data_IF_275738223142
#
_entry.id   IF_275738223142
#
_cell.length_a   1.000
_cell.length_b   1.000
_cell.length_c   1.000
_cell.angle_alpha   90.00
_cell.angle_beta   90.00
_cell.angle_gamma   90.00
#
_symmetry.space_group_name_H-M   'P 1'
#
loop_
_entity.id
_entity.type
_entity.pdbx_description
1 polymer ?
#
# COMPACT_ATOMS: atom_id res chain seq x y z
N UNK A 1 -1.01 -9.49 -6.02
CA UNK A 1 -1.90 -10.29 -6.58
C UNK A 1 -3.43 -9.97 -6.46
N UNK A 2 -4.41 -9.85 -7.18
CA UNK A 2 -5.84 -10.36 -7.15
C UNK A 2 -6.15 -11.90 -6.97
N UNK A 3 -6.83 -12.20 -5.84
CA UNK A 3 -7.46 -13.56 -5.23
C UNK A 3 -9.15 -13.53 -5.11
N UNK A 4 -8.64 -14.67 -4.91
CA UNK A 4 -10.49 -14.94 -4.37
C UNK A 4 -10.77 -14.97 -3.14
N UNK A 5 -10.15 -13.69 -1.87
CA UNK A 5 -10.49 -13.63 -0.84
C UNK A 5 -10.34 -12.19 -1.09
N UNK A 6 -10.17 -11.10 -2.24
CA UNK A 6 -10.39 -10.01 -2.50
C UNK A 6 -12.02 -10.25 -3.18
N UNK A 7 -12.73 -11.20 -3.97
CA UNK A 7 -14.01 -11.37 -4.03
C UNK A 7 -14.52 -11.54 -3.21
N UNK A 8 -14.33 -12.30 -2.44
CA UNK A 8 -14.94 -12.86 -0.60
C UNK A 8 -15.09 -10.99 0.07
N UNK A 9 -13.67 -10.86 -0.06
CA UNK A 9 -14.79 -8.94 0.83
C UNK A 9 -15.15 -8.26 0.17
N UNK A 10 -15.02 -7.92 -0.98
CA UNK A 10 -16.20 -7.17 -1.99
C UNK A 10 -17.59 -7.43 -1.49
N UNK A 11 -17.99 -8.90 -1.95
CA UNK A 11 -19.37 -9.44 -1.88
C UNK A 11 -19.58 -9.11 -0.59
N UNK A 12 -18.39 -9.67 0.80
CA UNK A 12 -19.27 -9.38 2.06
C UNK A 12 -19.40 -7.73 2.32
N UNK A 13 -18.62 -7.02 1.77
CA UNK A 13 -18.52 -5.67 2.33
C UNK A 13 -20.16 -5.31 1.98
N UNK A 14 -20.71 -5.28 0.30
CA UNK A 14 -21.71 -5.34 0.35
C UNK A 14 -23.12 -5.80 1.25
N UNK A 15 -23.14 -6.79 1.08
CA UNK A 15 -23.83 -7.59 2.18
C UNK A 15 -23.72 -7.42 4.10
N UNK A 16 -22.79 -6.59 4.11
CA UNK A 16 -22.87 -5.97 5.31
C UNK A 16 -23.01 -4.65 5.49
N UNK A 17 -22.76 -3.74 4.30
CA UNK A 17 -22.95 -2.53 4.71
C UNK A 17 -24.24 -1.87 3.85
N UNK A 18 -24.74 -3.07 2.64
CA UNK A 18 -25.95 -2.48 2.04
C UNK A 18 -25.92 -1.10 1.17
N UNK A 19 -24.43 -1.12 1.01
CA UNK A 19 -24.10 0.32 0.53
C UNK A 19 -24.64 0.74 -0.93
N UNK A 20 -24.72 2.00 -1.37
CA UNK A 20 -25.17 2.32 -2.47
C UNK A 20 -23.97 2.33 -3.31
N UNK A 21 -23.13 2.87 -2.96
CA UNK A 21 -21.87 2.73 -3.83
C UNK A 21 -20.37 2.30 -3.20
N UNK A 22 -20.02 1.19 -3.83
CA UNK A 22 -18.82 0.10 -3.04
C UNK A 22 -17.87 0.96 -3.63
N UNK A 23 -16.84 1.39 -3.27
CA UNK A 23 -15.58 2.31 -3.40
C UNK A 23 -14.29 1.65 -2.78
N UNK A 24 -13.25 1.30 -3.77
CA UNK A 24 -12.39 0.43 -3.26
C UNK A 24 -11.06 1.25 -3.88
N UNK A 25 -10.20 1.36 -2.70
CA UNK A 25 -9.00 2.15 -2.65
C UNK A 25 -7.69 1.15 -2.61
N UNK A 26 -6.67 1.08 -3.90
CA UNK A 26 -6.04 0.67 -4.32
C UNK A 26 -4.92 1.06 -4.29
N UNK A 27 -3.86 0.47 -3.58
CA UNK A 27 -2.08 0.91 -3.78
C UNK A 27 -1.37 0.71 -5.50
N UNK A 28 -0.80 1.43 -6.11
CA UNK A 28 -0.57 1.67 -7.68
C UNK A 28 0.73 0.60 -7.72
N UNK A 29 1.79 1.13 -8.20
CA UNK A 29 3.06 0.41 -8.52
C UNK A 29 3.86 -0.22 -7.37
N UNK A 30 3.53 -0.29 -5.72
CA UNK A 30 4.42 -0.55 -4.72
C UNK A 30 2.92 -0.73 -3.31
N UNK A 31 3.33 -2.18 -2.70
CA UNK A 31 2.30 -2.09 -1.57
C UNK A 31 2.72 -1.48 -0.80
N UNK A 32 1.30 -1.99 0.15
CA UNK A 32 2.21 -1.04 2.11
C UNK A 32 3.35 -1.76 2.53
N UNK A 33 3.57 -2.82 1.86
CA UNK A 33 4.88 -3.44 2.57
C UNK A 33 6.21 -3.40 1.31
N UNK A 34 6.02 -2.48 0.56
CA UNK A 34 6.91 -1.79 -0.20
C UNK A 34 7.76 -3.24 -1.13
N UNK A 35 6.54 -3.94 -1.28
CA UNK A 35 7.11 -5.44 -2.81
C UNK A 35 6.19 -4.56 -3.85
N UNK A 36 6.80 -4.54 -5.30
CA UNK A 36 6.51 -3.73 -6.45
C UNK A 36 4.81 -4.60 -6.76
N UNK A 37 4.06 -4.30 -7.35
CA UNK A 37 2.98 -5.19 -7.56
C UNK A 37 2.67 -5.63 -8.83
N UNK A 38 2.36 -7.18 -9.08
CA UNK A 38 2.19 -7.63 -9.68
C UNK A 38 1.15 -7.44 -11.00
N UNK A 39 0.36 -6.94 -10.36
CA UNK A 39 -1.08 -5.97 -11.31
C UNK A 39 -0.65 -4.58 -11.54
N UNK A 40 -0.81 -4.37 -12.79
CA UNK A 40 -1.05 -2.68 -13.55
C UNK A 40 -2.31 -2.54 -12.77
N UNK A 41 -2.10 -0.91 -12.53
CA UNK A 41 -3.22 0.08 -12.14
C UNK A 41 -4.50 -0.72 -12.63
N UNK A 42 -4.49 -0.60 -14.20
CA UNK A 42 -5.75 -0.61 -14.62
C UNK A 42 -6.11 -2.17 -14.46
N UNK A 43 -5.18 -3.31 -14.60
CA UNK A 43 -5.50 -4.68 -14.51
C UNK A 43 -6.60 -4.68 -12.93
N UNK A 44 -6.10 -3.75 -11.75
CA UNK A 44 -6.38 -4.20 -10.60
C UNK A 44 -7.94 -3.57 -10.53
N UNK A 45 -7.98 -1.99 -11.68
CA UNK A 45 -9.21 -1.80 -11.99
C UNK A 45 -10.22 -2.23 -12.58
N UNK A 46 -9.79 -2.76 -12.98
CA UNK A 46 -10.63 -3.92 -14.36
C UNK A 46 -11.11 -4.92 -13.11
N UNK A 47 -10.58 -5.41 -12.48
CA UNK A 47 -10.61 -6.79 -11.80
C UNK A 47 -11.67 -6.77 -10.75
N UNK A 48 -11.15 -5.35 -9.84
CA UNK A 48 -12.13 -4.80 -9.04
C UNK A 48 -13.61 -4.70 -8.97
N UNK A 49 -13.59 -3.60 -10.65
CA UNK A 49 -14.91 -3.36 -11.01
C UNK A 49 -16.28 -4.63 -11.35
N UNK A 50 -15.15 -5.71 -12.11
CA UNK A 50 -15.82 -7.01 -11.95
C UNK A 50 -15.95 -7.47 -11.33
N UNK A 51 -15.49 -7.49 -9.83
CA UNK A 51 -15.85 -7.91 -8.72
C UNK A 51 -17.02 -7.26 -7.81
N UNK A 52 -17.38 -6.23 -8.64
CA UNK A 52 -18.60 -5.69 -7.08
C UNK A 52 -17.98 -4.02 -7.15
N UNK A 53 -16.96 -3.35 -7.43
CA UNK A 53 -16.94 -2.32 -6.94
C UNK A 53 -17.38 -1.03 -8.20
N UNK A 54 -17.76 -0.35 -7.23
CA UNK A 54 -18.69 0.69 -8.55
C UNK A 54 -17.39 1.86 -8.38
N UNK A 55 -16.69 1.94 -7.63
CA UNK A 55 -15.34 3.04 -8.03
C UNK A 55 -14.30 2.40 -7.35
N UNK A 56 -13.10 2.66 -8.12
CA UNK A 56 -11.83 2.31 -7.70
C UNK A 56 -10.95 3.54 -7.80
N UNK A 57 -10.55 3.91 -6.71
CA UNK A 57 -9.74 5.09 -6.44
C UNK A 57 -8.21 4.58 -6.11
N UNK A 58 -7.09 5.57 -6.56
CA UNK A 58 -5.48 5.11 -6.10
C UNK A 58 -5.14 5.81 -5.20
N UNK A 59 -4.16 4.72 -4.47
CA UNK A 59 -3.30 5.32 -3.45
C UNK A 59 -1.68 5.91 -4.03
N UNK A 60 -1.25 6.66 -4.44
CA UNK A 60 0.14 6.15 -4.45
C UNK A 60 1.17 6.08 -4.16
N UNK A 61 2.62 5.67 -4.70
CA UNK A 61 3.31 4.30 -4.66
C UNK A 61 3.95 5.21 -2.86
N UNK A 62 4.31 6.47 -2.97
CA UNK A 62 4.86 7.20 -1.38
C UNK A 62 3.63 7.10 -0.65
N UNK A 63 2.40 7.11 -0.46
CA UNK A 63 1.10 7.12 0.37
C UNK A 63 1.09 5.47 0.65
N UNK A 64 1.14 4.76 -0.40
CA UNK A 64 0.80 3.28 -0.33
C UNK A 64 1.85 2.73 0.64
N UNK A 65 3.14 2.60 0.09
CA UNK A 65 4.43 1.78 0.71
C UNK A 65 4.51 2.60 2.25
N UNK A 66 4.09 2.61 3.28
CA UNK A 66 4.42 2.73 4.57
C UNK A 66 3.78 1.86 5.68
N UNK A 67 3.83 1.97 6.94
CA UNK A 67 3.55 1.80 7.87
C UNK A 67 2.32 1.53 8.03
N UNK A 68 1.47 0.96 9.12
CA UNK A 68 0.10 0.85 9.11
C UNK A 68 -0.95 2.26 9.60
N UNK A 69 -0.17 2.69 10.09
CA UNK A 69 -0.46 4.38 10.76
C UNK A 69 -0.65 5.10 9.53
N UNK A 70 0.48 5.34 8.87
CA UNK A 70 0.18 6.20 7.97
C UNK A 70 -0.29 6.15 6.33
N UNK A 71 0.17 4.33 6.40
CA UNK A 71 -0.87 3.37 5.31
C UNK A 71 -2.80 3.92 5.36
N UNK A 72 -2.96 3.60 6.79
CA UNK A 72 -4.33 4.08 7.17
C UNK A 72 -5.08 5.37 6.91
N UNK A 73 -3.80 6.40 7.87
CA UNK A 73 -3.97 8.02 7.43
C UNK A 73 -3.85 8.10 6.25
N UNK A 74 -3.64 7.91 5.35
CA UNK A 74 -3.45 8.16 3.85
C UNK A 74 -4.74 8.25 3.26
N UNK A 75 -5.17 6.61 3.24
CA UNK A 75 -5.94 6.19 2.80
C UNK A 75 -7.51 6.24 3.42
N UNK A 76 -7.51 6.83 4.64
CA UNK A 76 -8.85 7.66 4.85
C UNK A 76 -8.99 8.89 4.39
N UNK A 77 -7.93 9.61 4.49
CA UNK A 77 -8.07 11.25 3.88
C UNK A 77 -8.61 10.96 2.89
N UNK A 78 -7.80 10.61 1.69
CA UNK A 78 -8.83 10.29 0.42
C UNK A 78 -9.92 9.91 0.26
N UNK A 79 -10.80 8.75 1.03
CA UNK A 79 -11.67 8.56 1.35
C UNK A 79 -12.57 9.39 1.91
N UNK A 80 -12.13 10.09 2.90
CA UNK A 80 -12.86 11.37 3.49
C UNK A 80 -13.36 12.49 2.45
N UNK A 81 -12.44 12.75 1.76
CA UNK A 81 -12.63 13.72 0.61
C UNK A 81 -13.83 13.16 -0.20
N UNK A 82 -14.09 12.00 -0.76
CA UNK A 82 -15.13 11.33 -0.58
C UNK A 82 -16.71 11.93 -0.01
N UNK A 83 -16.54 11.81 1.28
CA UNK A 83 -17.59 11.60 2.05
C UNK A 83 -18.72 10.90 2.29
N UNK A 84 -17.22 9.82 2.23
CA UNK A 84 -17.97 8.28 2.62
C UNK A 84 -18.30 8.02 4.46
N UNK A 85 -19.75 7.08 4.14
CA UNK A 85 -19.92 6.99 5.97
C UNK A 85 -19.53 5.57 6.76
N UNK A 86 -19.14 4.86 5.58
CA UNK A 86 -18.21 3.98 6.28
C UNK A 86 -17.51 3.17 5.97
N UNK A 87 -16.23 2.26 6.47
CA UNK A 87 -15.47 1.81 5.53
C UNK A 87 -15.87 0.22 6.54
N UNK A 88 -15.43 -0.42 5.46
CA UNK A 88 -14.91 -1.91 5.77
C UNK A 88 -13.62 -2.91 5.34
N UNK A 89 -12.96 -3.40 6.49
CA UNK A 89 -11.34 -4.22 6.46
C UNK A 89 -11.33 -5.28 6.68
N UNK A 90 -10.58 -6.45 6.11
CA UNK A 90 -10.01 -7.61 6.81
C UNK A 90 -9.60 -7.25 8.16
N UNK A 91 -10.01 -8.62 9.04
CA UNK A 91 -9.36 -8.55 10.23
C UNK A 91 -9.38 -10.20 10.51
N UNK A 92 -8.65 -10.70 11.72
CA UNK A 92 -8.45 -11.80 12.40
C UNK A 92 -9.71 -11.94 13.28
N UNK A 93 -9.34 -10.81 14.40
CA UNK A 93 -9.93 -11.11 15.39
C UNK A 93 -11.74 -10.71 15.14
N UNK A 94 -12.19 -9.63 14.09
CA UNK A 94 -12.86 -9.36 13.48
C UNK A 94 -14.57 -8.64 14.33
N UNK A 95 -13.47 -8.53 15.30
CA UNK A 95 -14.60 -7.70 16.37
C UNK A 95 -13.81 -6.07 16.69
N UNK A 96 -14.52 -5.18 16.38
CA UNK A 96 -14.42 -3.82 16.59
C UNK A 96 -14.44 -2.89 17.76
N UNK A 97 -15.04 -3.84 19.07
CA UNK A 97 -14.67 -3.51 20.11
C UNK A 97 -13.40 -3.74 20.78
N UNK A 98 -12.75 -4.96 20.76
CA UNK A 98 -11.98 -5.26 21.02
C UNK A 98 -10.63 -4.58 20.07
N UNK A 99 -10.72 -4.46 19.12
CA UNK A 99 -9.68 -3.45 18.10
C UNK A 99 -9.62 -2.24 18.58
N UNK A 100 -10.70 -1.53 18.98
CA UNK A 100 -10.98 0.05 19.85
C UNK A 100 -10.20 -0.31 20.83
N UNK A 101 -10.47 -0.94 22.40
CA UNK A 101 -9.91 -1.25 23.19
C UNK A 101 -7.89 -1.58 22.91
N UNK A 102 -7.58 -2.15 22.02
CA UNK A 102 -6.24 -2.46 21.94
C UNK A 102 -6.08 -0.86 21.73
N UNK A 103 -6.82 -0.13 20.71
CA UNK A 103 -6.08 1.12 19.97
C UNK A 103 -5.84 2.11 21.24
N UNK A 104 -6.76 2.16 22.64
CA UNK A 104 -6.84 3.13 23.26
C UNK A 104 -5.64 2.50 24.34
N UNK A 105 -5.15 1.17 24.55
CA UNK A 105 -4.14 0.46 25.11
C UNK A 105 -3.04 1.07 24.45
N UNK A 106 -2.70 1.15 23.17
CA UNK A 106 -1.54 2.05 22.72
C UNK A 106 -1.18 3.34 22.79
N UNK A 107 -2.17 3.93 22.97
CA UNK A 107 -2.08 5.39 23.34
C UNK A 107 -1.60 5.62 24.48
N UNK A 108 -2.03 4.89 25.62
CA UNK A 108 -1.19 4.64 27.36
C UNK A 108 0.08 3.91 27.21
N UNK A 109 0.78 3.46 26.57
CA UNK A 109 1.70 2.63 26.49
C UNK A 109 3.37 3.54 25.99
N UNK A 110 3.76 3.90 27.20
CA UNK A 110 5.43 4.37 26.69
C UNK A 110 6.12 3.26 25.74
N UNK A 111 6.45 4.11 24.63
CA UNK A 111 7.48 3.07 23.26
C UNK A 111 8.37 3.27 23.94
N UNK A 112 8.80 1.82 23.48
CA UNK A 112 10.59 1.72 23.62
C UNK A 112 11.23 2.05 22.57
N UNK A 113 12.23 3.34 22.27
CA UNK A 113 12.50 3.18 21.12
C UNK A 113 13.39 2.06 20.46
N UNK A 114 13.87 1.25 20.57
CA UNK A 114 14.66 0.27 20.95
C UNK A 114 14.18 -1.08 19.84
N UNK A 115 12.71 -1.04 19.89
CA UNK A 115 11.76 -1.92 19.41
C UNK A 115 11.32 -1.88 17.76
N UNK A 116 11.16 -2.73 17.05
CA UNK A 116 10.53 -2.34 16.16
C UNK A 116 9.05 -1.89 16.27
N UNK A 117 8.15 -0.90 15.57
CA UNK A 117 7.19 -0.69 15.85
C UNK A 117 5.82 -1.48 16.25
N UNK A 118 5.59 -2.60 15.87
CA UNK A 118 4.99 -3.75 15.91
C UNK A 118 5.04 -4.34 17.58
N UNK A 119 6.73 -4.73 17.85
CA UNK A 119 7.00 -5.14 19.14
C UNK A 119 6.84 -3.64 20.40
N UNK A 120 6.89 -2.32 19.51
CA UNK A 120 6.78 -1.10 21.04
C UNK A 120 5.29 -1.25 21.19
N UNK A 121 4.33 -1.58 20.41
CA UNK A 121 3.07 -1.13 20.13
C UNK A 121 2.23 -2.26 21.07
N UNK A 122 2.56 -3.53 21.04
CA UNK A 122 2.18 -4.50 21.20
C UNK A 122 2.85 -5.48 21.85
N UNK A 123 2.16 -5.90 23.25
CA UNK A 123 2.78 -7.06 24.25
C UNK A 123 2.12 -8.26 24.03
N UNK A 124 1.00 -8.23 23.17
CA UNK A 124 0.52 -9.48 22.66
C UNK A 124 0.43 -9.79 20.80
N UNK A 125 0.37 -11.00 20.57
CA UNK A 125 0.30 -11.30 19.31
C UNK A 125 -0.96 -10.95 18.28
N UNK A 126 -0.56 -9.47 18.08
CA UNK A 126 -1.84 -8.95 17.81
C UNK A 126 -1.42 -9.22 16.21
N UNK A 127 -2.71 -10.06 14.97
CA UNK A 127 -2.42 -10.52 13.94
C UNK A 127 -2.14 -8.89 12.80
N UNK A 128 -1.32 -9.15 11.69
CA UNK A 128 -1.25 -7.99 10.70
C UNK A 128 -2.46 -7.12 10.03
N UNK A 129 -2.91 -8.12 10.10
CA UNK A 129 -4.64 -6.96 9.25
C UNK A 129 -5.23 -6.46 10.62
N UNK A 130 -5.23 -7.16 11.92
CA UNK A 130 -5.86 -6.11 13.27
C UNK A 130 -4.33 -4.94 13.39
N UNK A 131 -3.55 -5.15 13.14
CA UNK A 131 -2.62 -4.37 13.41
C UNK A 131 -3.23 -3.07 12.61
N UNK A 132 -3.26 -3.27 11.11
CA UNK A 132 -4.02 -2.23 10.31
C UNK A 132 -5.50 -1.85 10.43
N UNK A 133 -6.48 -2.61 11.09
CA UNK A 133 -7.91 -2.66 11.40
C UNK A 133 -7.49 -1.31 12.61
N UNK A 134 -6.63 -1.70 13.69
CA UNK A 134 -6.77 -0.69 14.46
C UNK A 134 -5.99 0.58 14.33
N UNK A 135 -5.75 0.84 13.47
CA UNK A 135 -5.14 2.19 12.91
C UNK A 135 -5.72 2.53 11.82
N UNK A 136 -6.65 1.86 11.05
CA UNK A 136 -7.92 2.41 10.02
C UNK A 136 -9.22 2.95 11.32
N UNK A 137 -9.26 2.12 12.59
CA UNK A 137 -10.34 2.39 13.74
C UNK A 137 -10.12 4.03 13.96
N UNK A 138 -8.63 4.20 14.32
CA UNK A 138 -8.27 5.43 14.76
C UNK A 138 -8.75 6.63 13.83
N UNK A 139 -8.23 6.32 12.82
CA UNK A 139 -8.53 7.91 11.48
C UNK A 139 -9.80 7.58 11.52
N UNK A 140 -10.74 6.74 11.51
CA UNK A 140 -12.35 6.80 11.16
C UNK A 140 -12.63 7.58 12.48
N UNK A 141 -12.51 7.11 13.53
CA UNK A 141 -12.72 7.73 15.37
C UNK A 141 -12.78 9.22 14.83
N UNK A 142 -11.34 9.41 14.06
CA UNK A 142 -10.90 11.26 14.11
C UNK A 142 -12.17 11.91 13.01
N UNK A 143 -12.44 11.17 12.21
CA UNK A 143 -13.37 12.04 10.60
C UNK A 143 -14.62 11.09 10.98
N UNK A 144 -14.70 10.69 11.86
CA UNK A 144 -16.65 10.12 11.84
C UNK A 144 -17.15 9.49 10.92
N UNK A 145 -16.52 8.50 10.27
CA UNK A 145 -16.48 7.07 9.31
C UNK A 145 -16.93 5.82 10.46
N UNK A 146 -18.00 5.20 10.22
CA UNK A 146 -18.65 4.00 10.81
C UNK A 146 -17.23 3.25 9.91
N UNK A 147 -16.42 2.19 11.26
CA UNK A 147 -15.62 1.25 10.65
C UNK A 147 -16.41 -0.20 11.24
N UNK A 148 -16.32 -0.78 9.92
CA UNK A 148 -16.77 -2.25 10.27
C UNK A 148 -15.77 -3.25 9.66
N UNK A 149 -15.70 -4.14 10.35
CA UNK A 149 -15.09 -5.76 10.09
C UNK A 149 -15.07 -6.86 9.31
N UNK A 150 -14.61 -7.63 8.51
CA UNK A 150 -15.02 -9.11 7.99
C UNK A 150 -14.07 -9.96 8.53
N UNK A 151 -14.60 -11.08 9.30
CA UNK A 151 -13.73 -11.74 9.08
C UNK A 151 -12.79 -12.85 8.21
N UNK A 152 -11.38 -12.67 8.13
CA UNK A 152 -10.66 -13.51 7.04
C UNK A 152 -10.61 -14.97 7.77
N UNK A 153 -11.15 -15.28 6.32
CA UNK A 153 -11.08 -17.05 6.30
C UNK A 153 -9.98 -17.79 5.73
N UNK A 154 -9.18 -18.51 6.63
CA UNK A 154 -8.10 -19.36 6.46
C UNK A 154 -8.16 -19.83 5.02
N UNK A 155 -9.07 -19.96 4.54
CA UNK A 155 -9.45 -20.91 3.20
C UNK A 155 -9.04 -20.26 2.48
N UNK A 156 -8.47 -19.22 2.14
CA UNK A 156 -8.23 -17.88 1.00
C UNK A 156 -6.61 -18.18 1.09
N UNK A 157 -6.06 -19.05 -0.12
CA UNK A 157 -4.52 -18.26 0.18
C UNK A 157 -4.20 -16.46 -0.17
N UNK A 158 -3.19 -16.52 1.09
CA UNK A 158 -3.03 -14.86 1.20
C UNK A 158 -2.08 -14.25 -0.30
N UNK A 159 -2.52 -12.95 0.13
CA UNK A 159 -0.92 -12.10 -1.26
C UNK A 159 0.59 -12.77 -1.50
N UNK A 160 0.66 -13.04 0.04
CA UNK A 160 1.92 -13.67 0.18
C UNK A 160 2.72 -14.52 -0.39
N UNK A 161 1.41 -15.85 0.14
CA UNK A 161 1.50 -17.01 -0.73
C UNK A 161 1.14 -17.29 -1.89
N UNK A 162 0.19 -16.69 -2.85
CA UNK A 162 -0.24 -16.82 -4.12
C UNK A 162 0.90 -15.91 -4.50
N UNK A 163 2.06 -15.39 -4.55
CA UNK A 163 3.30 -14.59 -5.13
C UNK A 163 3.99 -15.49 -5.42
N UNK A 164 3.61 -16.24 -3.90
CA UNK A 164 5.01 -17.25 -3.88
C UNK A 164 4.90 -18.30 -4.90
N UNK A 165 3.47 -19.10 -4.57
CA UNK A 165 2.89 -19.86 -5.83
C UNK A 165 3.53 -19.55 -6.78
N UNK A 166 3.02 -18.37 -7.47
CA UNK A 166 3.08 -18.09 -8.70
C UNK A 166 4.41 -17.74 -9.19
N UNK A 167 5.33 -17.46 -8.61
CA UNK A 167 6.92 -17.61 -8.95
C UNK A 167 7.46 -18.74 -8.93
N UNK A 168 6.63 -20.09 -8.38
CA UNK A 168 7.27 -21.42 -8.15
C UNK A 168 6.39 -22.20 -9.64
N UNK A 169 5.89 -21.14 -10.60
CA UNK A 169 5.07 -22.11 -11.69
C UNK A 169 4.08 -22.72 -11.24
N UNK A 170 3.38 -22.43 -10.08
CA UNK A 170 1.61 -23.18 -9.76
C UNK A 170 1.11 -22.18 -9.99
N UNK A 171 -0.22 -22.36 -11.06
CA UNK A 171 -1.28 -21.51 -11.66
C UNK A 171 -2.39 -20.89 -10.61
N UNK A 172 -2.40 -19.40 -11.12
CA UNK A 172 -3.07 -19.13 -9.83
C UNK A 172 -4.24 -18.35 -10.37
N UNK A 173 -5.71 -17.91 -9.48
CA UNK A 173 -6.53 -17.04 -10.03
C UNK A 173 -6.73 -15.69 -10.56
N UNK A 174 -6.36 -15.37 -12.05
CA UNK A 174 -6.43 -14.36 -12.34
C UNK A 174 -4.80 -14.11 -12.67
N UNK A 175 -3.92 -15.26 -12.90
CA UNK A 175 -2.49 -14.81 -12.98
C UNK A 175 -2.55 -14.62 -14.44
N UNK A 176 -2.64 -14.57 -15.65
CA UNK A 176 -2.50 -14.06 -16.54
C UNK A 176 -2.35 -12.27 -16.86
N UNK A 177 -3.16 -11.86 -15.54
CA UNK A 177 -2.62 -9.98 -15.57
C UNK A 177 -1.10 -9.90 -14.38
N UNK A 178 -0.75 -11.04 -14.52
CA UNK A 178 0.66 -10.95 -13.62
C UNK A 178 2.09 -10.80 -14.48
N UNK A 179 2.95 -9.24 -14.02
CA UNK A 179 3.42 -9.05 -14.87
C UNK A 179 4.73 -10.16 -13.73
N UNK A 180 5.55 -10.80 -14.32
CA UNK A 180 6.90 -11.57 -13.43
C UNK A 180 7.76 -10.44 -13.56
N UNK A 181 7.66 -9.54 -14.23
CA UNK A 181 9.34 -8.38 -14.31
C UNK A 181 8.94 -7.40 -12.99
N UNK A 182 8.08 -7.33 -12.70
CA UNK A 182 7.46 -7.21 -10.81
C UNK A 182 8.09 -7.32 -10.02
N UNK A 183 9.23 -7.44 -9.93
CA UNK A 183 10.20 -7.65 -8.34
C UNK A 183 10.78 -7.08 -8.08
N UNK A 184 11.58 -7.51 -6.74
CA UNK A 184 12.86 -6.59 -6.41
C UNK A 184 13.98 -7.44 -7.01
N UNK A 185 14.14 -8.58 -7.51
CA UNK A 185 15.01 -9.18 -8.03
C UNK A 185 15.25 -8.18 -9.44
N UNK A 186 14.02 -7.98 -10.36
CA UNK A 186 14.43 -7.12 -11.37
C UNK A 186 14.93 -5.49 -11.23
N UNK A 187 14.43 -5.48 -9.66
CA UNK A 187 14.84 -3.84 -9.44
C UNK A 187 16.36 -3.60 -8.72
N UNK A 188 16.47 -4.47 -8.09
CA UNK A 188 17.92 -4.86 -7.34
C UNK A 188 18.61 -3.96 -7.90
N UNK A 189 19.60 -4.78 -9.09
CA UNK A 189 20.33 -4.57 -10.24
C UNK A 189 21.19 -2.63 -10.14
N UNK A 190 19.55 -1.69 -10.23
CA UNK A 190 19.09 -0.20 -10.55
C UNK A 190 20.00 0.22 -8.68
N UNK A 191 18.79 -0.09 -8.04
CA UNK A 191 19.21 -0.16 -6.76
C UNK A 191 20.12 -0.25 -5.69
N UNK A 192 20.91 -1.22 -6.38
CA UNK A 192 22.63 -1.49 -6.15
C UNK A 192 23.67 -0.75 -6.24
N UNK A 193 23.05 -0.16 -7.61
CA UNK A 193 24.92 0.26 -8.38
C UNK A 193 24.41 1.83 -7.56
N UNK A 194 23.25 2.28 -7.20
CA UNK A 194 22.47 3.91 -6.40
C UNK A 194 23.26 3.20 -5.56
N UNK A 195 22.79 2.45 -4.89
CA UNK A 195 23.51 2.61 -3.55
C UNK A 195 25.06 2.76 -3.02
N UNK A 196 25.80 2.05 -4.09
CA UNK A 196 27.50 1.55 -4.37
C UNK A 196 27.53 3.06 -4.69
N UNK A 197 27.33 3.91 -5.57
CA UNK A 197 27.86 5.36 -6.09
C UNK A 197 27.08 6.22 -5.47
N UNK A 198 26.29 6.30 -4.55
CA UNK A 198 25.48 7.50 -3.96
C UNK A 198 26.63 8.03 -2.58
N UNK A 199 26.92 9.19 -2.44
CA UNK A 199 27.35 9.49 -1.10
C UNK A 199 26.63 8.91 0.10
N UNK A 200 26.80 8.81 1.29
CA UNK A 200 26.10 8.80 2.19
C UNK A 200 25.24 9.16 2.85
N UNK A 201 26.07 10.70 3.01
CA UNK A 201 25.02 12.10 3.05
C UNK A 201 23.67 12.37 2.11
N UNK A 202 23.82 11.74 1.01
CA UNK A 202 22.70 11.87 -0.14
C UNK A 202 21.95 10.75 0.47
N UNK A 203 22.37 9.95 0.71
CA UNK A 203 21.14 8.55 0.88
C UNK A 203 20.32 8.94 2.21
N UNK A 204 21.39 9.45 2.95
CA UNK A 204 20.72 9.80 4.51
C UNK A 204 19.60 10.55 4.02
N UNK A 205 19.42 11.82 3.25
CA UNK A 205 18.24 12.58 2.97
C UNK A 205 16.92 11.62 2.35
N UNK A 206 17.02 10.76 1.83
CA UNK A 206 15.85 9.75 1.56
C UNK A 206 14.97 9.54 2.43
N UNK A 207 13.27 9.19 2.49
CA UNK A 207 12.47 8.94 3.73
C UNK A 207 12.47 7.39 3.99
N UNK A 208 12.70 7.55 5.20
CA UNK A 208 12.51 6.22 6.19
C UNK A 208 14.18 5.76 6.29
N UNK A 209 15.10 6.30 5.50
CA UNK A 209 16.28 6.71 5.77
C UNK A 209 17.13 6.62 7.25
N UNK A 210 16.90 6.12 8.13
CA UNK A 210 17.19 7.02 9.40
C UNK A 210 18.45 5.70 10.67
N UNK A 211 18.63 6.39 11.58
CA UNK A 211 19.56 5.58 12.29
C UNK A 211 20.89 4.73 11.71
N UNK A 212 21.55 5.00 10.48
CA UNK A 212 22.81 4.95 9.78
C UNK A 212 22.12 3.42 8.99
N UNK A 213 20.80 3.47 8.97
CA UNK A 213 20.82 2.19 7.74
C UNK A 213 21.61 2.33 6.48
N UNK A 214 21.62 3.72 5.86
CA UNK A 214 22.56 4.08 4.66
C UNK A 214 23.67 3.34 4.81
N UNK A 215 24.40 3.08 5.97
CA UNK A 215 25.44 2.21 5.50
C UNK A 215 25.95 1.29 5.35
N UNK A 216 24.74 0.40 6.35
CA UNK A 216 24.28 -0.74 6.25
C UNK A 216 23.87 -1.40 4.82
N UNK A 217 23.20 -0.71 4.25
CA UNK A 217 22.76 -0.76 2.83
C UNK A 217 23.33 -0.50 1.92
N UNK A 218 24.93 0.06 2.35
CA UNK A 218 25.72 0.60 1.17
C UNK A 218 26.87 -0.66 1.04
N UNK A 219 26.92 -0.54 2.30
CA UNK A 219 28.08 -2.15 2.76
C UNK A 219 27.57 -3.56 2.10
N UNK A 220 26.46 -3.64 2.23
CA UNK A 220 25.15 -4.89 1.85
C UNK A 220 24.78 -5.00 0.39
N UNK A 221 24.63 -3.83 -0.16
CA UNK A 221 25.16 -3.83 -1.82
C UNK A 221 26.23 -4.06 -2.51
N UNK A 222 27.18 -3.81 -1.75
CA UNK A 222 28.37 -4.01 -2.41
C UNK A 222 28.92 -5.86 -1.75
N UNK A 223 28.90 -6.29 -1.04
CA UNK A 223 28.92 -7.71 -0.76
C UNK A 223 27.57 -8.72 -1.40
N UNK A 224 26.75 -8.32 -1.47
CA UNK A 224 25.14 -9.16 -2.14
C UNK A 224 24.69 -8.64 -3.56
N UNK A 225 24.82 -9.65 -4.35
CA UNK A 225 23.98 -9.48 -5.97
C UNK A 225 22.79 -10.17 -6.32
N UNK A 226 22.62 -10.78 -5.36
CA UNK A 226 20.85 -11.41 -5.32
C UNK A 226 20.44 -10.27 -4.03
N UNK A 227 19.19 -9.92 -4.70
CA UNK A 227 17.98 -9.01 -3.66
C UNK A 227 17.96 -10.11 -1.94
N UNK A 228 17.62 -11.43 -2.21
CA UNK A 228 17.62 -11.93 -0.96
C UNK A 228 18.10 -12.10 0.05
N UNK A 229 19.46 -11.90 -0.60
CA UNK A 229 20.96 -12.00 0.16
C UNK A 229 20.87 -10.61 0.92
N UNK A 230 20.99 -9.78 0.30
CA UNK A 230 20.87 -8.11 0.74
C UNK A 230 19.96 -8.12 1.78
N UNK A 231 18.36 -8.30 1.17
CA UNK A 231 17.23 -7.87 2.16
C UNK A 231 17.49 -8.47 3.43
N UNK A 232 17.93 -9.93 3.54
CA UNK A 232 18.47 -10.50 4.59
C UNK A 232 19.97 -10.14 5.66
N UNK A 233 20.59 -10.05 4.90
CA UNK A 233 21.69 -9.16 5.76
C UNK A 233 21.47 -7.67 6.01
N UNK A 234 20.61 -7.23 5.59
CA UNK A 234 20.20 -5.48 5.75
C UNK A 234 19.02 -6.03 6.74
N UNK A 235 18.43 -6.68 7.47
CA UNK A 235 17.40 -6.75 8.73
C UNK A 235 17.93 -6.60 9.77
N UNK A 236 17.29 -6.14 10.91
CA UNK A 236 17.53 -5.70 11.86
C UNK A 236 16.64 -5.45 13.03
N UNK A 237 16.72 -5.51 14.44
CA UNK A 237 15.65 -5.11 15.79
C UNK A 237 14.62 -4.01 15.11
N UNK A 238 15.59 -2.78 14.70
CA UNK A 238 14.56 -2.17 14.51
C UNK A 238 13.62 -1.72 12.47
N UNK A 239 14.76 -2.60 11.66
CA UNK A 239 14.59 -2.67 10.73
C UNK A 239 13.81 -4.29 10.47
N UNK A 240 12.31 -4.29 10.21
CA UNK A 240 12.20 -5.67 9.69
C UNK A 240 12.13 -5.69 8.19
N UNK A 241 11.65 -6.99 7.70
CA UNK A 241 11.68 -6.92 6.47
C UNK A 241 11.14 -5.96 5.21
N UNK A 242 10.07 -5.75 5.63
CA UNK A 242 8.81 -4.47 5.02
C UNK A 242 9.72 -3.05 5.81
N UNK A 243 9.77 -3.46 6.69
CA UNK A 243 10.79 -1.47 6.32
C UNK A 243 11.97 -1.44 5.27
N UNK A 244 12.76 -2.35 5.39
CA UNK A 244 13.52 -2.41 4.55
C UNK A 244 13.19 -2.38 3.04
N UNK A 245 12.10 -2.98 2.76
CA UNK A 245 11.78 -3.08 1.48
C UNK A 245 11.04 -1.51 1.02
N UNK A 246 9.91 -1.11 1.90
CA UNK A 246 10.05 0.89 1.81
C UNK A 246 11.13 1.31 1.41
N UNK A 247 12.19 1.15 2.56
CA UNK A 247 13.33 2.28 2.49
C UNK A 247 13.89 1.80 1.26
N UNK A 248 13.88 0.79 0.54
CA UNK A 248 14.93 0.78 -0.29
C UNK A 248 13.82 1.19 -1.32
N UNK A 249 12.65 1.32 -1.76
CA UNK A 249 11.55 2.04 -2.45
C UNK A 249 12.03 3.36 -2.71
N UNK A 250 11.64 4.03 -1.48
CA UNK A 250 11.96 5.58 -1.12
C UNK A 250 13.35 5.93 -1.93
N UNK A 251 14.12 5.21 -1.38
CA UNK A 251 15.73 5.58 -1.96
C UNK A 251 15.71 5.07 -3.39
N UNK A 252 15.34 4.02 -4.30
CA UNK A 252 14.96 3.48 -6.11
C UNK A 252 14.20 4.62 -6.65
N UNK A 253 12.89 5.29 -5.94
CA UNK A 253 12.78 6.80 -6.29
C UNK A 253 12.49 8.05 -5.97
N UNK A 254 13.85 7.94 -5.07
CA UNK A 254 14.83 9.25 -5.41
C UNK A 254 13.79 10.42 -4.21
N UNK A 255 12.91 9.73 -3.11
CA UNK A 255 11.48 10.28 -2.51
C UNK A 255 12.39 10.78 -1.13
N UNK A 256 12.39 12.60 -0.79
CA UNK A 256 13.67 12.62 0.19
C UNK A 256 12.46 13.00 1.63
N UNK A 257 13.04 13.22 2.71
CA UNK A 257 12.38 13.47 3.70
C UNK A 257 11.84 14.70 4.11
N UNK A 258 12.13 15.52 2.96
CA UNK A 258 11.47 17.18 3.18
C UNK A 258 10.11 16.86 2.08
N UNK A 259 9.92 16.19 0.82
CA UNK A 259 9.31 16.27 0.17
C UNK A 259 8.23 15.39 0.23
N UNK A 260 8.32 13.81 1.91
CA UNK A 260 7.13 13.95 2.05
C UNK A 260 6.65 14.28 3.55
N UNK A 261 7.53 15.22 4.38
CA UNK A 261 7.14 16.48 5.21
C UNK A 261 6.18 17.40 4.88
N UNK A 262 6.36 17.98 3.24
CA UNK A 262 5.88 19.59 2.81
C UNK A 262 4.52 18.53 2.15
N UNK A 263 4.65 16.92 1.79
CA UNK A 263 3.37 16.39 1.22
C UNK A 263 2.51 15.67 2.35
N UNK A 264 2.78 15.81 3.48
CA UNK A 264 2.07 14.46 4.48
C UNK A 264 0.66 14.59 4.72
N UNK A 265 0.02 15.18 3.69
CA UNK A 265 -1.62 14.92 3.66
C UNK A 265 -1.89 14.62 2.69
N UNK A 266 -2.94 13.48 2.70
CA UNK A 266 -3.28 12.99 1.06
C UNK A 266 -5.03 13.08 1.09
N UNK A 267 -5.48 14.00 0.62
CA UNK A 267 -6.76 14.86 0.56
C UNK A 267 -7.26 14.75 -1.03
N UNK A 268 -6.74 14.11 -1.62
CA UNK A 268 -6.81 13.98 -2.84
C UNK A 268 -7.56 12.46 -3.54
N UNK A 269 -8.35 12.85 -4.37
CA UNK A 269 -9.09 11.52 -5.11
C UNK A 269 -8.92 10.98 -6.42
N UNK A 270 -7.81 10.74 -6.74
CA UNK A 270 -7.22 10.09 -8.10
C UNK A 270 -8.39 8.86 -8.77
N UNK A 271 -9.41 9.52 -9.41
CA UNK A 271 -10.20 8.08 -9.90
C UNK A 271 -8.97 7.10 -11.21
N UNK A 272 -9.31 5.78 -10.74
CA UNK A 272 -8.60 4.64 -11.71
C UNK A 272 -9.67 4.59 -12.40
N UNK A 273 -11.22 4.67 -12.25
CA UNK A 273 -12.20 3.79 -12.46
C UNK A 273 -13.63 3.38 -11.98
N UNK A 274 -14.22 3.85 -12.65
CA UNK A 274 -16.06 3.31 -12.30
C UNK A 274 -16.95 2.91 -12.97
N UNK A 275 -17.99 2.52 -12.79
CA UNK A 275 -19.76 1.98 -13.61
C UNK A 275 -20.02 3.25 -13.51
N UNK A 276 -21.88 3.08 -13.80
CA UNK A 276 -22.85 4.00 -13.76
C UNK A 276 -22.94 4.29 -12.35
N UNK A 277 -22.83 3.68 -11.53
CA UNK A 277 -23.17 3.73 -10.26
C UNK A 277 -21.79 4.75 -9.55
N UNK A 278 -20.58 4.27 -9.81
CA UNK A 278 -19.89 5.16 -9.35
C UNK A 278 -19.58 6.37 -10.43
N UNK A 279 -19.90 6.41 -11.08
CA UNK A 279 -20.11 7.88 -12.05
C UNK A 279 -20.77 8.77 -11.37
N UNK A 280 -22.33 8.69 -10.93
CA UNK A 280 -23.19 9.43 -10.76
C UNK A 280 -22.63 9.66 -9.27
N UNK A 281 -22.13 8.84 -8.11
CA UNK A 281 -21.39 8.85 -6.55
C UNK A 281 -20.68 10.36 -7.00
N UNK A 282 -19.91 10.48 -8.44
CA UNK A 282 -18.84 11.69 -8.53
C UNK A 282 -18.80 12.72 -8.82
N UNK A 283 -20.47 12.44 -9.66
CA UNK A 283 -20.71 14.35 -9.64
C UNK A 283 -20.91 15.35 -8.60
N UNK A 284 -20.27 16.30 -9.07
CA UNK A 284 -19.68 17.40 -8.48
C UNK A 284 -19.04 17.10 -7.13
N UNK A 285 -17.87 16.17 -7.39
CA UNK A 285 -17.21 16.33 -6.36
C UNK A 285 -15.35 16.17 -7.04
N UNK A 286 -14.36 17.08 -6.43
CA UNK A 286 -13.45 17.17 -6.85
C UNK A 286 -12.46 15.98 -7.18
N UNK A 287 -12.13 15.24 -8.63
CA UNK A 287 -11.32 14.47 -8.54
C UNK A 287 -10.89 14.87 -9.24
N UNK A 288 -9.35 13.68 -9.41
CA UNK A 288 -8.05 13.75 -10.70
C UNK A 288 -8.44 12.47 -11.34
N UNK A 289 -8.27 13.20 -12.68
CA UNK A 289 -8.57 11.79 -13.98
C UNK A 289 -7.43 11.83 -14.75
N UNK A 290 -6.67 13.33 -14.97
CA UNK A 290 -5.58 12.84 -15.66
C UNK A 290 -4.40 13.17 -15.02
N UNK A 291 -3.71 12.74 -15.92
CA UNK A 291 -2.14 12.94 -15.32
C UNK A 291 -1.62 14.65 -14.78
N UNK A 292 -1.92 15.29 -16.08
CA UNK A 292 -1.45 16.58 -15.62
C UNK A 292 -2.36 17.42 -14.94
N UNK A 293 -3.12 16.83 -14.31
CA UNK A 293 -3.68 17.80 -12.76
C UNK A 293 -3.49 16.95 -11.69
N UNK A 294 -2.44 15.68 -11.44
CA UNK A 294 -1.72 15.61 -10.38
C UNK A 294 -1.06 16.48 -10.07
N UNK A 295 -0.80 16.86 -8.54
CA UNK A 295 0.47 17.68 -7.63
C UNK A 295 1.68 17.26 -8.67
N UNK A 296 2.71 18.15 -9.32
CA UNK A 296 4.18 18.19 -9.77
C UNK A 296 4.85 16.44 -8.57
N UNK A 297 4.87 17.01 -7.61
CA UNK A 297 5.19 15.51 -6.67
C UNK A 297 5.19 14.48 -6.96
N UNK A 298 3.79 14.42 -7.13
CA UNK A 298 2.95 13.26 -7.60
C UNK A 298 3.04 12.54 -9.07
N UNK A 299 3.43 13.58 -9.92
CA UNK A 299 3.51 13.53 -11.36
C UNK A 299 4.96 12.96 -11.70
N UNK A 300 6.05 13.05 -10.77
CA UNK A 300 7.26 12.98 -10.51
C UNK A 300 7.60 11.67 -10.45
N UNK A 301 6.49 11.15 -8.94
CA UNK A 301 6.70 9.73 -8.71
C UNK A 301 6.36 8.83 -9.73
N UNK A 302 4.53 9.41 -9.91
CA UNK A 302 4.09 8.21 -11.38
C UNK A 302 5.67 8.00 -11.92
N UNK A 303 5.59 8.98 -12.56
CA UNK A 303 7.29 8.71 -13.73
C UNK A 303 7.99 7.88 -13.55
N UNK A 304 8.62 8.51 -12.30
CA UNK A 304 9.58 7.24 -11.71
C UNK A 304 9.07 5.83 -11.61
N UNK A 305 8.18 5.65 -11.29
CA UNK A 305 7.44 4.10 -11.25
C UNK A 305 7.07 3.85 -12.28
N UNK A 306 6.56 4.21 -13.40
CA UNK A 306 6.20 3.49 -14.63
C UNK A 306 7.54 3.53 -15.41
N UNK A 307 8.13 4.31 -15.56
CA UNK A 307 9.65 3.66 -16.36
C UNK A 307 10.87 2.72 -15.63
N UNK A 308 10.43 2.36 -14.03
CA UNK A 308 10.60 1.21 -13.64
C UNK A 308 9.99 0.13 -14.01
N UNK A 309 8.04 -0.01 -14.09
CA UNK A 309 7.66 -1.14 -14.60
C UNK A 309 7.27 -1.47 -15.84
N UNK A 310 7.95 -0.62 -16.97
CA UNK A 310 7.39 -0.16 -18.42
C UNK A 310 8.58 0.37 -18.96
N UNK A 311 9.60 0.86 -18.95
CA UNK A 311 10.58 1.11 -19.37
C UNK A 311 10.05 2.67 -19.91
N UNK A 312 8.52 2.75 -19.76
CA UNK A 312 8.18 3.56 -20.92
C UNK A 312 7.09 4.05 -19.97
N UNK A 313 6.43 5.70 -20.42
CA UNK A 313 5.61 6.20 -20.02
C UNK A 313 4.18 5.44 -20.73
N UNK A 314 3.28 5.42 -20.10
CA UNK A 314 2.00 5.20 -20.23
C UNK A 314 0.88 5.85 -19.94
N UNK A 315 0.22 6.79 -20.88
CA UNK A 315 -1.13 7.84 -20.48
C UNK A 315 -2.10 7.31 -19.80
N UNK A 316 -2.02 7.91 -18.24
CA UNK A 316 -3.41 7.25 -17.49
C UNK A 316 -4.42 7.08 -17.77
N UNK A 317 -5.55 6.52 -18.28
CA UNK A 317 -6.66 6.15 -18.55
C UNK A 317 -7.47 5.62 -17.00
N UNK A 318 -8.74 6.26 -17.27
CA UNK A 318 -9.96 6.15 -16.24
C UNK A 318 -10.63 4.95 -17.43
N UNK A 319 -10.80 3.70 -16.00
CA UNK A 319 -12.00 2.80 -17.46
C UNK A 319 -13.05 2.75 -16.68
N UNK A 320 -13.66 3.06 -17.79
CA UNK A 320 -15.39 3.01 -17.43
C UNK A 320 -15.93 1.80 -17.82
N UNK A 321 -16.61 1.00 -16.61
CA UNK A 321 -17.43 -0.34 -16.73
C UNK A 321 -18.21 -0.32 -16.94
N UNK A 322 -18.79 -1.17 -18.02
CA UNK A 322 -20.52 -1.34 -18.47
C UNK A 322 -21.04 -2.67 -17.79
N UNK A 323 -22.09 -2.79 -16.53
CA UNK A 323 -22.48 -3.82 -16.47
C UNK A 323 -24.20 -4.24 -16.70
#
# INVERSE_FOLDING_TARGET
PFHQGHIYHIKKTKELTQCNCLIAIVSNHFTQRGLPSLLSMEDKTKLALEAGCNLVIELPACYAAQSADYFAKYAIESLHALNIDQICFGSETNDIGTLREYAKQMESTKVDPSLSMNRKLYSKDIQPNDILGIQYIKQCDKYNILPQSISRKDTFKSATQTRKEYFEGIAQFKDAYFNPNQTWDTYYPYLRKFLILTDTNILSTYFLVNEGIEYRLKENAKKYLKWEDFLLASISKTYTKARIQRTCMFILLQITKAQMQENNRFNQVIVAGFDSIGQAFLKDKQVITKFKELPKFLQEIELKCQYLSFDTFQARKVIYYDR
#
